data_IF_206647143668
#
_entry.id   IF_206647143668
#
_cell.length_a   1.000
_cell.length_b   1.000
_cell.length_c   1.000
_cell.angle_alpha   90.00
_cell.angle_beta   90.00
_cell.angle_gamma   90.00
#
_symmetry.space_group_name_H-M   'P 1'
#
loop_
_entity.id
_entity.type
_entity.pdbx_description
1 polymer ?
#
# COMPACT_ATOMS: atom_id res chain seq x y z
N UNK A 1 10.14 -6.00 7.74
CA UNK A 1 10.14 -7.01 6.00
C UNK A 1 10.88 -5.53 5.49
N UNK A 2 12.16 -5.57 4.83
CA UNK A 2 12.55 -5.05 4.30
C UNK A 2 12.20 -4.71 2.47
N UNK A 3 11.29 -5.62 1.91
CA UNK A 3 11.10 -5.86 0.44
C UNK A 3 9.66 -6.73 0.84
N UNK A 4 8.85 -6.35 0.45
CA UNK A 4 7.74 -7.10 0.41
C UNK A 4 7.42 -7.81 -1.48
N UNK A 5 7.05 -8.59 -2.04
CA UNK A 5 6.57 -8.56 -2.86
C UNK A 5 5.07 -9.36 -2.92
N UNK A 6 4.29 -8.13 -3.32
CA UNK A 6 2.51 -8.46 -2.98
C UNK A 6 1.83 -8.30 -4.56
N UNK A 7 2.24 -9.05 -5.75
CA UNK A 7 1.87 -7.95 -6.89
C UNK A 7 0.53 -8.86 -6.76
N UNK A 8 -0.29 -8.62 -7.21
CA UNK A 8 -1.83 -8.47 -7.31
C UNK A 8 -2.74 -9.54 -6.07
N UNK A 9 -1.47 -8.98 -4.93
CA UNK A 9 -2.59 -9.57 -3.60
C UNK A 9 -3.53 -9.34 -3.11
N UNK A 10 -4.97 -9.84 -2.91
CA UNK A 10 -5.64 -9.84 -2.18
C UNK A 10 -5.36 -9.04 -0.85
N UNK A 11 -5.73 -7.82 -0.50
CA UNK A 11 -5.60 -7.40 0.67
C UNK A 11 -6.72 -6.69 1.23
N UNK A 12 -7.79 -7.14 1.10
CA UNK A 12 -9.06 -6.04 1.12
C UNK A 12 -9.27 -6.31 2.70
N UNK A 13 -9.51 -5.34 3.51
CA UNK A 13 -9.63 -4.98 4.77
C UNK A 13 -8.51 -5.30 5.35
N UNK A 14 -7.18 -5.35 4.53
CA UNK A 14 -5.96 -5.89 5.82
C UNK A 14 -5.86 -5.44 6.53
N UNK A 15 -5.02 -5.12 8.02
CA UNK A 15 -4.83 -4.60 9.08
C UNK A 15 -3.34 -4.47 8.98
N UNK A 16 -2.97 -3.11 8.33
CA UNK A 16 -1.32 -3.17 7.91
C UNK A 16 -0.83 -1.22 8.56
N UNK A 17 -1.45 -1.57 9.96
CA UNK A 17 -1.18 -0.41 10.66
C UNK A 17 -0.01 -0.54 11.41
N UNK A 18 0.92 0.48 10.88
CA UNK A 18 2.52 0.54 11.75
C UNK A 18 3.30 -0.23 10.66
N UNK A 19 2.87 -1.00 9.23
CA UNK A 19 3.69 -1.93 8.28
C UNK A 19 4.84 -1.57 8.11
N UNK A 20 5.82 -2.02 7.97
CA UNK A 20 7.11 -2.05 7.35
C UNK A 20 7.00 -2.12 5.64
N UNK A 21 6.41 -1.46 5.22
CA UNK A 21 6.63 -1.74 3.03
C UNK A 21 7.49 -1.03 2.58
N UNK A 22 8.67 -0.54 3.04
CA UNK A 22 9.79 0.42 2.54
C UNK A 22 10.09 -0.56 1.53
N UNK A 23 10.49 0.10 0.10
CA UNK A 23 10.47 -0.75 -1.27
C UNK A 23 9.62 -1.68 -1.29
N UNK A 24 8.37 -2.01 -1.06
CA UNK A 24 7.01 -2.54 -0.96
C UNK A 24 6.93 -2.95 -2.53
N UNK A 25 6.39 -3.71 -3.19
CA UNK A 25 6.11 -3.81 -4.76
C UNK A 25 4.64 -4.66 -4.31
N UNK A 26 3.50 -3.78 -4.45
CA UNK A 26 1.94 -3.52 -4.52
C UNK A 26 1.54 -3.32 -5.95
N UNK A 27 2.23 -3.78 -6.85
CA UNK A 27 1.58 -3.59 -8.53
C UNK A 27 0.32 -4.96 -8.68
N UNK A 28 -0.73 -4.08 -8.71
CA UNK A 28 -2.16 -4.11 -8.73
C UNK A 28 -3.18 -4.92 -7.76
N UNK A 29 -2.70 -4.76 -6.65
CA UNK A 29 -2.53 -5.37 -5.33
C UNK A 29 -4.32 -4.39 -5.19
N UNK A 30 -4.67 -5.36 -4.31
CA UNK A 30 -6.37 -5.16 -3.82
C UNK A 30 -6.64 -4.47 -2.59
N UNK A 31 -6.02 -3.33 -2.46
CA UNK A 31 -6.23 -2.58 -0.82
C UNK A 31 -7.46 -1.93 -0.28
N UNK A 32 -8.60 -2.85 -1.13
CA UNK A 32 -9.71 -2.05 -0.67
C UNK A 32 -10.20 -2.17 0.78
N UNK A 33 -10.49 -0.37 1.36
CA UNK A 33 -10.92 -0.76 2.43
C UNK A 33 -9.40 -1.28 3.86
N UNK A 34 -8.47 -1.64 3.32
CA UNK A 34 -7.48 -1.64 4.29
C UNK A 34 -6.26 -0.73 4.86
N UNK A 35 -6.64 -0.81 6.66
CA UNK A 35 -5.79 0.28 7.10
C UNK A 35 -4.69 0.37 7.01
N UNK A 36 -3.69 1.11 6.49
CA UNK A 36 -2.37 1.47 6.46
C UNK A 36 -2.14 2.61 7.03
N UNK A 37 -2.44 3.13 8.24
CA UNK A 37 -2.57 3.91 8.91
C UNK A 37 -0.77 4.19 9.68
N UNK A 38 -0.25 5.25 9.94
CA UNK A 38 0.88 5.04 10.16
C UNK A 38 1.89 3.68 9.15
N UNK A 39 1.70 3.91 7.84
CA UNK A 39 2.69 2.25 7.38
C UNK A 39 3.48 3.40 7.03
N UNK A 40 4.93 2.49 7.16
CA UNK A 40 6.00 2.83 6.20
C UNK A 40 5.70 2.34 4.87
N UNK A 41 5.40 3.45 3.92
CA UNK A 41 5.60 3.30 2.72
C UNK A 41 6.81 3.73 1.40
N UNK A 42 7.87 4.37 2.20
CA UNK A 42 8.85 5.23 1.51
C UNK A 42 9.30 4.26 0.46
N UNK A 43 9.31 4.57 -1.18
CA UNK A 43 9.89 3.87 -2.13
C UNK A 43 8.75 3.02 -2.22
N UNK A 44 7.67 2.50 -1.80
CA UNK A 44 6.95 1.44 -2.25
C UNK A 44 6.15 1.93 -3.98
N UNK A 45 6.00 0.70 -4.49
CA UNK A 45 5.24 0.70 -6.11
C UNK A 45 3.85 0.57 -6.02
N UNK A 46 2.95 1.05 -5.83
CA UNK A 46 1.49 1.22 -5.86
C UNK A 46 0.69 0.95 -7.46
N UNK A 47 1.73 0.74 -8.28
CA UNK A 47 1.20 1.29 -9.71
C UNK A 47 0.03 -0.02 -9.79
N UNK A 48 -1.27 0.67 -10.30
CA UNK A 48 -2.08 -0.11 -10.79
C UNK A 48 -2.37 -0.48 -9.54
N UNK A 49 -1.90 -0.46 -8.35
CA UNK A 49 -3.14 -1.07 -6.63
C UNK A 49 -4.79 -0.20 -6.99
N UNK A 50 -5.32 -0.66 -6.38
CA UNK A 50 -6.61 -0.45 -6.12
C UNK A 50 -7.23 0.22 -4.40
N UNK A 51 -6.99 1.40 -4.19
CA UNK A 51 -6.53 1.84 -2.88
C UNK A 51 -8.33 2.23 -2.72
N UNK A 52 -9.27 1.63 -3.01
CA UNK A 52 -10.77 2.19 -2.51
C UNK A 52 -10.95 2.02 -1.48
N UNK A 53 -11.00 2.90 -0.37
CA UNK A 53 -11.31 3.27 0.44
C UNK A 53 -10.45 2.78 1.89
N UNK A 54 -8.92 2.69 1.31
CA UNK A 54 -8.50 2.54 1.71
C UNK A 54 -7.62 3.66 3.00
N UNK A 55 -7.32 3.38 4.43
CA UNK A 55 -7.20 4.69 5.30
C UNK A 55 -5.32 4.74 5.16
N UNK A 56 -5.16 5.74 4.59
CA UNK A 56 -3.63 6.08 4.42
C UNK A 56 -3.17 6.94 5.40
N UNK A 57 -4.25 7.44 6.47
CA UNK A 57 -3.59 8.64 7.70
C UNK A 57 -2.52 8.45 8.22
N UNK A 58 -1.50 9.14 8.25
CA UNK A 58 -0.07 9.38 9.07
C UNK A 58 0.47 8.34 8.30
N UNK A 59 0.70 8.39 7.17
CA UNK A 59 1.44 7.22 6.42
C UNK A 59 2.49 8.09 5.69
N UNK A 60 4.14 7.67 6.15
CA UNK A 60 5.07 8.66 5.26
C UNK A 60 5.41 8.31 4.04
N UNK A 61 4.04 8.90 3.17
CA UNK A 61 4.65 8.59 1.64
C UNK A 61 5.64 9.40 0.91
N UNK A 62 6.86 9.34 1.55
CA UNK A 62 8.28 9.70 0.57
C UNK A 62 8.40 9.16 -0.57
N UNK A 63 9.28 9.51 -1.71
CA UNK A 63 8.68 9.34 -2.70
C UNK A 63 8.87 8.00 -3.33
N UNK A 64 7.15 7.63 -3.84
CA UNK A 64 6.67 6.47 -3.42
C UNK A 64 5.76 6.52 -5.16
N UNK A 65 6.18 5.70 -6.11
CA UNK A 65 5.64 5.58 -6.98
C UNK A 65 4.25 5.08 -6.79
N UNK A 66 2.79 6.40 -6.98
CA UNK A 66 1.59 6.32 -6.90
C UNK A 66 1.05 6.55 -8.05
N UNK A 67 0.67 4.92 -8.82
CA UNK A 67 -0.33 5.10 -9.72
C UNK A 67 -1.16 4.10 -9.60
N UNK A 68 -2.26 4.50 -8.74
CA UNK A 68 -3.18 3.79 -8.24
C UNK A 68 -4.90 3.92 -8.99
N UNK A 69 -5.73 3.04 -9.26
CA UNK A 69 -6.99 3.62 -9.88
C UNK A 69 -7.36 4.06 -8.47
N UNK A 70 -8.04 5.16 -8.11
CA UNK A 70 -8.82 5.62 -6.91
C UNK A 70 -10.58 5.46 -8.07
N UNK A 71 -11.15 4.45 -7.92
CA UNK A 71 -12.57 4.59 -7.95
C UNK A 71 -13.57 4.17 -7.01
#
# INVERSE_FOLDING_TARGET
MRFAQLRSAQLRSAQLRSAQLRSAQLRSAQLRSAQLRSAQLRSASLRSAQLRSAQLRSAPIAPCVLISRIS
#
